data_IF_128614458597
#
_entry.id   IF_128614458597
#
_cell.length_a   1.000
_cell.length_b   1.000
_cell.length_c   1.000
_cell.angle_alpha   90.00
_cell.angle_beta   90.00
_cell.angle_gamma   90.00
#
_symmetry.space_group_name_H-M   'P 1'
#
loop_
_entity.id
_entity.type
_entity.pdbx_description
1 polymer ?
#
# COMPACT_ATOMS: atom_id res chain seq x y z
N UNK A 1 -56.31 -12.31 30.52
CA UNK A 1 -56.16 -13.10 29.56
C UNK A 1 -54.90 -12.55 28.91
N UNK A 2 -53.76 -13.34 28.73
CA UNK A 2 -52.50 -12.53 28.31
C UNK A 2 -52.31 -13.01 26.89
N UNK A 3 -52.50 -12.46 25.92
CA UNK A 3 -51.89 -12.76 24.55
C UNK A 3 -50.07 -12.86 24.40
N UNK A 4 -49.90 -14.47 24.43
CA UNK A 4 -48.80 -14.47 23.94
C UNK A 4 -48.18 -14.17 22.60
N UNK A 5 -47.82 -13.02 22.20
CA UNK A 5 -47.37 -12.66 20.55
C UNK A 5 -46.28 -13.75 20.02
N UNK A 6 -47.20 -14.66 19.24
CA UNK A 6 -46.20 -15.78 18.54
C UNK A 6 -44.95 -15.14 17.73
N UNK A 7 -43.53 -15.44 17.46
CA UNK A 7 -42.68 -14.97 17.24
C UNK A 7 -42.90 -15.34 15.48
N UNK A 8 -42.09 -13.75 14.95
CA UNK A 8 -42.28 -13.80 13.84
C UNK A 8 -41.55 -14.91 13.07
N UNK A 9 -42.14 -15.59 11.86
CA UNK A 9 -41.68 -16.68 11.34
C UNK A 9 -40.27 -15.95 10.50
N UNK A 10 -39.20 -15.73 10.66
CA UNK A 10 -37.78 -15.58 9.54
C UNK A 10 -38.40 -16.33 7.99
N UNK A 11 -38.87 -14.95 6.96
CA UNK A 11 -38.55 -15.28 5.76
C UNK A 11 -37.58 -16.30 5.00
N UNK A 12 -37.58 -17.66 4.60
CA UNK A 12 -36.43 -18.14 3.99
C UNK A 12 -35.79 -17.20 3.41
N UNK A 13 -34.49 -17.52 3.63
CA UNK A 13 -33.09 -17.24 3.03
C UNK A 13 -33.21 -17.31 1.90
N UNK A 14 -32.97 -16.17 1.08
CA UNK A 14 -33.01 -16.70 -0.86
C UNK A 14 -31.82 -17.47 -1.25
N UNK A 15 -32.08 -18.51 -1.73
CA UNK A 15 -31.17 -19.46 -2.41
C UNK A 15 -29.83 -18.44 -2.23
N UNK A 16 -28.66 -19.27 -2.08
CA UNK A 16 -27.21 -18.73 -2.32
C UNK A 16 -27.03 -18.28 -3.77
N UNK A 17 -26.21 -16.85 -4.55
CA UNK A 17 -25.97 -16.51 -5.61
C UNK A 17 -24.21 -17.52 -5.94
N UNK A 18 -24.21 -17.75 -7.60
CA UNK A 18 -23.00 -18.45 -7.68
C UNK A 18 -22.24 -17.48 -8.42
N UNK A 19 -21.09 -17.69 -7.99
CA UNK A 19 -19.94 -17.17 -9.24
C UNK A 19 -18.81 -18.47 -9.25
N UNK A 20 -17.50 -18.55 -10.31
CA UNK A 20 -16.62 -18.90 -10.19
C UNK A 20 -15.37 -18.34 -9.60
N UNK A 21 -15.26 -17.18 -9.25
CA UNK A 21 -14.30 -16.39 -8.14
C UNK A 21 -15.22 -14.60 -7.84
N UNK A 22 -14.84 -14.84 -6.09
CA UNK A 22 -15.01 -13.95 -5.70
C UNK A 22 -13.99 -13.15 -5.25
N UNK A 23 -14.29 -11.69 -4.99
CA UNK A 23 -13.29 -11.18 -4.71
C UNK A 23 -14.25 -10.31 -3.74
N UNK A 24 -13.41 -9.98 -2.63
CA UNK A 24 -13.39 -9.26 -1.29
C UNK A 24 -12.50 -7.66 -1.19
N UNK A 25 -13.00 -7.07 -1.64
CA UNK A 25 -12.77 -5.05 -1.75
C UNK A 25 -12.56 -5.18 -3.23
N UNK A 26 -12.75 -3.73 -3.56
CA UNK A 26 -12.37 -3.27 -5.05
C UNK A 26 -11.49 -2.51 -5.20
N UNK A 27 -10.60 -2.23 -4.13
CA UNK A 27 -9.23 -1.40 -4.23
C UNK A 27 -8.47 -1.92 -5.73
N UNK A 28 -7.36 -1.12 -5.45
CA UNK A 28 -6.65 -2.03 -6.74
C UNK A 28 -5.93 -2.79 -6.83
N UNK A 29 -5.74 -3.53 -5.69
CA UNK A 29 -5.42 -5.15 -6.01
C UNK A 29 -6.70 -5.80 -6.69
N UNK A 30 -8.00 -5.98 -6.06
CA UNK A 30 -9.32 -6.29 -6.38
C UNK A 30 -9.80 -6.24 -7.67
N UNK A 31 -9.68 -4.70 -7.54
CA UNK A 31 -10.46 -4.59 -9.18
C UNK A 31 -9.35 -4.95 -10.22
N UNK A 32 -8.11 -4.76 -10.31
CA UNK A 32 -6.96 -5.27 -10.85
C UNK A 32 -6.85 -7.20 -11.12
N UNK A 33 -7.44 -7.75 -10.18
CA UNK A 33 -7.39 -9.41 -10.06
C UNK A 33 -8.95 -9.44 -10.71
N UNK A 34 -9.94 -8.90 -10.25
CA UNK A 34 -11.46 -8.65 -10.93
C UNK A 34 -11.28 -8.70 -12.56
N UNK A 35 -11.11 -7.43 -13.01
CA UNK A 35 -10.61 -7.42 -14.35
C UNK A 35 -9.67 -8.14 -15.15
N UNK A 36 -9.02 -8.87 -14.69
CA UNK A 36 -8.29 -9.88 -15.69
C UNK A 36 -8.63 -10.91 -15.26
N UNK A 37 -9.64 -12.00 -14.22
CA UNK A 37 -10.40 -13.01 -14.22
C UNK A 37 -11.65 -12.68 -15.24
N UNK A 38 -12.34 -11.88 -15.39
CA UNK A 38 -13.83 -11.71 -15.73
C UNK A 38 -12.88 -11.55 -17.45
N UNK A 39 -11.88 -10.91 -18.15
CA UNK A 39 -11.49 -10.61 -19.40
C UNK A 39 -10.92 -12.43 -20.13
N UNK A 40 -10.59 -13.19 -18.84
CA UNK A 40 -10.89 -14.57 -19.33
C UNK A 40 -11.59 -15.55 -18.91
N UNK A 41 -13.17 -15.05 -18.87
CA UNK A 41 -14.44 -15.61 -19.31
C UNK A 41 -15.12 -15.90 -17.71
N UNK A 42 -14.29 -16.04 -16.78
CA UNK A 42 -14.89 -16.40 -15.71
C UNK A 42 -16.04 -15.47 -14.80
N UNK A 43 -16.83 -16.18 -14.25
CA UNK A 43 -18.16 -15.24 -13.46
C UNK A 43 -17.33 -14.67 -12.15
N UNK A 44 -16.93 -13.62 -12.32
CA UNK A 44 -16.50 -12.29 -11.35
C UNK A 44 -17.18 -11.71 -10.91
N UNK A 45 -17.26 -11.70 -9.12
CA UNK A 45 -18.29 -10.87 -8.22
C UNK A 45 -17.20 -10.59 -7.77
N UNK A 46 -16.92 -8.75 -7.03
CA UNK A 46 -16.09 -7.86 -6.23
C UNK A 46 -17.28 -7.27 -5.82
N UNK A 47 -16.54 -7.68 -4.43
CA UNK A 47 -18.13 -6.83 -3.17
C UNK A 47 -16.85 -6.16 -2.53
N UNK A 48 -17.04 -4.86 -2.43
CA UNK A 48 -16.78 -3.80 -1.78
C UNK A 48 -17.61 -2.96 -1.04
N UNK A 49 -17.34 -2.82 0.10
CA UNK A 49 -18.07 -2.57 1.09
C UNK A 49 -18.22 -0.68 1.28
N UNK A 50 -17.63 0.25 0.60
CA UNK A 50 -17.73 1.67 0.68
C UNK A 50 -18.65 1.56 -1.56
N UNK A 51 -18.83 2.85 -1.23
CA UNK A 51 -19.47 3.59 -2.48
C UNK A 51 -17.68 4.29 -3.01
N UNK A 52 -17.86 4.08 -4.38
CA UNK A 52 -16.34 5.03 -5.23
C UNK A 52 -16.97 5.99 -5.52
N UNK A 53 -16.70 7.37 -5.77
CA UNK A 53 -15.46 7.79 -5.44
C UNK A 53 -15.21 7.71 -4.01
N UNK A 54 -14.12 7.19 -3.46
CA UNK A 54 -13.89 7.33 -1.55
C UNK A 54 -12.58 7.73 -1.44
N UNK A 55 -12.63 8.39 -0.15
CA UNK A 55 -11.27 8.81 0.50
C UNK A 55 -10.50 7.79 0.69
N UNK A 56 -8.83 7.55 0.09
CA UNK A 56 -8.29 6.78 0.63
C UNK A 56 -6.58 7.57 0.54
N UNK A 57 -5.55 7.11 1.23
CA UNK A 57 -4.49 7.54 1.17
C UNK A 57 -3.38 6.70 0.29
N UNK A 58 -2.23 7.54 -0.18
CA UNK A 58 -1.43 6.71 -1.06
C UNK A 58 -1.63 6.85 -2.51
N UNK A 59 -1.19 8.28 -2.58
CA UNK A 59 -1.50 8.96 -3.96
C UNK A 59 -0.17 9.23 -4.83
N UNK A 60 1.19 9.27 -4.32
CA UNK A 60 1.99 8.60 -4.94
C UNK A 60 2.64 7.51 -5.82
N UNK A 61 2.36 7.51 -6.79
CA UNK A 61 3.12 6.14 -7.61
C UNK A 61 4.42 5.85 -8.10
N UNK A 62 4.77 4.66 -8.63
CA UNK A 62 5.79 4.33 -8.74
C UNK A 62 5.98 4.18 -10.58
N UNK A 63 6.77 4.32 -11.05
CA UNK A 63 7.13 4.15 -12.74
C UNK A 63 6.50 2.99 -13.36
N UNK A 64 6.75 1.95 -12.21
CA UNK A 64 6.53 0.50 -12.35
C UNK A 64 5.03 0.38 -12.45
N UNK A 65 4.27 0.91 -12.24
CA UNK A 65 2.49 1.14 -12.17
C UNK A 65 2.25 1.51 -13.76
N UNK A 66 2.84 1.81 -14.10
CA UNK A 66 2.76 2.31 -15.87
C UNK A 66 2.18 1.26 -16.68
N UNK A 67 3.04 0.33 -16.49
CA UNK A 67 2.87 -1.00 -17.78
C UNK A 67 1.85 -2.16 -17.56
N UNK A 68 1.23 -1.55 -15.86
CA UNK A 68 0.29 -2.19 -15.13
C UNK A 68 -0.80 -1.23 -15.34
N UNK A 69 -1.12 -0.23 -15.65
CA UNK A 69 -2.12 0.50 -16.09
C UNK A 69 -2.26 -0.27 -17.58
N UNK A 70 -1.25 0.22 -18.62
CA UNK A 70 -1.37 0.00 -20.17
C UNK A 70 -2.34 -1.48 -20.09
N UNK A 71 -1.12 -2.43 -19.67
CA UNK A 71 -2.10 -3.80 -19.30
C UNK A 71 -3.79 -4.30 -19.09
N UNK A 72 -3.63 -3.34 -18.22
CA UNK A 72 -5.04 -3.15 -17.78
C UNK A 72 -6.10 -2.01 -18.77
N UNK A 73 -5.55 -1.61 -19.73
CA UNK A 73 -6.09 -0.35 -20.72
C UNK A 73 -6.93 0.71 -20.05
N UNK A 74 -5.92 1.28 -18.95
CA UNK A 74 -6.77 2.50 -17.80
C UNK A 74 -5.33 3.70 -18.18
N UNK A 75 -3.94 3.33 -18.64
CA UNK A 75 -3.26 4.49 -18.59
C UNK A 75 -4.29 6.01 -19.06
N UNK A 76 -4.66 5.67 -20.00
CA UNK A 76 -4.78 7.34 -20.67
C UNK A 76 -6.15 7.76 -19.22
N UNK A 77 -6.43 7.29 -18.68
CA UNK A 77 -7.78 7.61 -17.49
C UNK A 77 -6.65 8.53 -16.50
N UNK A 78 -5.98 7.18 -16.48
CA UNK A 78 -5.13 7.75 -15.21
C UNK A 78 -4.07 9.00 -15.61
N UNK A 79 -3.40 8.64 -17.05
CA UNK A 79 -2.84 10.16 -17.13
C UNK A 79 -3.70 11.50 -17.41
N UNK A 80 -4.76 11.33 -17.57
CA UNK A 80 -6.00 12.40 -17.32
C UNK A 80 -6.07 13.04 -16.13
N UNK A 81 -5.62 12.51 -14.76
CA UNK A 81 -5.91 12.90 -13.69
C UNK A 81 -4.44 12.96 -12.75
N UNK A 82 -3.23 12.37 -13.67
CA UNK A 82 -2.37 12.49 -13.11
C UNK A 82 -1.50 13.69 -13.06
N UNK A 83 -0.66 14.23 -11.96
CA UNK A 83 0.74 15.22 -11.86
C UNK A 83 1.54 14.21 -12.17
N UNK A 84 2.51 14.48 -13.30
CA UNK A 84 3.48 14.01 -13.44
C UNK A 84 4.77 14.10 -12.53
N UNK A 85 5.26 12.79 -12.27
CA UNK A 85 6.23 12.43 -11.25
C UNK A 85 7.87 12.09 -11.86
N UNK A 86 8.20 12.80 -12.05
CA UNK A 86 9.71 12.59 -12.57
C UNK A 86 11.16 12.10 -11.44
N UNK A 87 10.71 12.11 -10.78
CA UNK A 87 11.66 11.70 -9.08
C UNK A 87 11.14 11.97 -7.82
N UNK A 88 12.28 11.49 -6.72
CA UNK A 88 11.93 11.79 -5.43
C UNK A 88 13.27 12.44 -4.62
N UNK A 89 12.52 13.70 -3.72
CA UNK A 89 13.48 14.40 -3.27
C UNK A 89 13.71 14.06 -2.06
N UNK A 90 14.67 14.41 -1.26
CA UNK A 90 14.93 13.51 -0.06
C UNK A 90 15.40 15.31 0.45
N UNK A 91 14.94 15.36 2.01
CA UNK A 91 15.55 16.94 2.77
C UNK A 91 15.92 16.56 3.61
N UNK A 92 16.85 16.53 4.38
CA UNK A 92 17.97 15.77 5.34
C UNK A 92 18.12 17.49 7.12
N UNK A 93 18.03 17.71 7.97
CA UNK A 93 18.14 18.26 8.69
C UNK A 93 19.46 18.39 8.96
N UNK A 94 20.04 16.89 9.01
CA UNK A 94 21.66 16.76 9.55
C UNK A 94 22.06 16.62 8.88
N UNK A 95 22.08 17.16 7.76
CA UNK A 95 22.78 17.71 5.95
C UNK A 95 22.66 19.23 5.72
N UNK A 96 22.67 20.21 6.72
CA UNK A 96 22.31 21.49 6.41
C UNK A 96 21.02 21.97 5.56
N UNK A 97 20.33 21.07 5.93
CA UNK A 97 18.83 21.10 5.39
C UNK A 97 18.72 20.88 3.34
N UNK A 98 20.17 20.15 3.22
CA UNK A 98 20.62 19.57 1.37
C UNK A 98 19.33 18.76 1.22
N UNK A 99 18.76 19.15 0.03
CA UNK A 99 18.69 18.32 -0.80
C UNK A 99 18.66 17.52 -1.72
N UNK A 100 18.35 16.55 -1.93
CA UNK A 100 18.62 15.40 -3.11
C UNK A 100 18.05 14.58 -3.81
N UNK A 101 18.06 15.16 -5.03
CA UNK A 101 16.84 14.69 -5.81
C UNK A 101 17.16 13.37 -6.87
N UNK A 102 16.83 12.22 -6.47
CA UNK A 102 16.55 11.31 -7.44
C UNK A 102 15.80 11.47 -8.49
N UNK A 103 16.23 11.42 -10.09
CA UNK A 103 15.10 11.25 -11.11
C UNK A 103 15.49 9.40 -11.59
N UNK A 104 13.63 9.19 -11.97
CA UNK A 104 13.90 7.95 -12.53
C UNK A 104 14.21 7.90 -13.74
N UNK A 105 14.95 8.61 -14.97
CA UNK A 105 15.66 8.46 -15.79
C UNK A 105 16.65 8.08 -15.27
N UNK A 106 17.47 8.20 -13.89
CA UNK A 106 18.87 7.71 -14.27
C UNK A 106 18.81 5.81 -13.70
N UNK A 107 17.33 5.67 -13.24
CA UNK A 107 17.74 4.41 -12.94
C UNK A 107 18.08 3.23 -14.39
N UNK A 108 18.23 2.32 -13.95
CA UNK A 108 19.07 0.98 -14.78
C UNK A 108 17.82 1.04 -15.96
N UNK A 109 16.83 0.83 -15.98
CA UNK A 109 15.93 0.59 -16.95
C UNK A 109 15.30 2.04 -17.42
N UNK A 110 15.51 2.70 -18.38
CA UNK A 110 14.89 3.79 -19.25
C UNK A 110 14.04 3.74 -19.45
N UNK A 111 12.89 2.66 -19.73
CA UNK A 111 12.27 3.01 -20.48
C UNK A 111 10.44 3.47 -19.60
N UNK A 112 10.91 3.59 -18.34
CA UNK A 112 10.07 4.19 -17.69
C UNK A 112 10.47 5.55 -16.72
N UNK A 113 10.58 6.51 -17.38
CA UNK A 113 11.48 7.56 -16.71
C UNK A 113 10.79 8.52 -16.10
N UNK A 114 9.30 8.29 -15.30
CA UNK A 114 8.42 9.22 -14.79
C UNK A 114 7.39 8.41 -14.12
N UNK A 115 6.70 8.66 -13.66
CA UNK A 115 5.21 7.92 -12.87
C UNK A 115 4.04 9.53 -12.89
N UNK A 116 3.06 8.92 -12.15
CA UNK A 116 1.94 9.96 -11.53
C UNK A 116 2.06 9.88 -10.33
N UNK A 117 1.34 11.30 -9.77
CA UNK A 117 0.47 11.65 -8.28
C UNK A 117 -0.18 11.80 -8.79
N UNK A 118 -1.72 11.03 -7.78
CA UNK A 118 -3.38 10.76 -8.31
C UNK A 118 -3.78 11.08 -6.93
N UNK A 119 -5.36 11.40 -6.99
CA UNK A 119 -6.06 11.16 -6.31
C UNK A 119 -6.28 10.17 -6.16
N UNK A 120 -6.36 9.11 -4.70
CA UNK A 120 -6.56 7.77 -4.79
C UNK A 120 -8.42 7.68 -4.80
N UNK A 121 -9.32 8.58 -4.75
CA UNK A 121 -10.63 8.55 -4.85
C UNK A 121 -10.95 8.24 -6.18
N UNK A 122 -10.27 9.05 -7.25
CA UNK A 122 -10.48 9.41 -8.65
C UNK A 122 -9.43 7.87 -9.56
N UNK A 123 -8.26 7.55 -8.87
CA UNK A 123 -7.68 6.37 -9.45
C UNK A 123 -8.37 4.73 -9.09
N UNK A 124 -8.63 5.13 -7.74
CA UNK A 124 -9.60 4.01 -7.34
C UNK A 124 -10.75 3.06 -8.11
N UNK A 125 -11.77 4.53 -8.14
CA UNK A 125 -12.91 4.62 -8.92
C UNK A 125 -12.63 4.29 -10.73
N UNK A 126 -11.54 4.54 -11.19
CA UNK A 126 -11.03 4.09 -12.64
C UNK A 126 -10.88 2.95 -12.65
N UNK A 127 -10.30 2.30 -11.86
CA UNK A 127 -9.78 0.64 -11.59
C UNK A 127 -11.01 -0.43 -11.36
N UNK A 128 -12.16 0.48 -10.34
CA UNK A 128 -13.31 -0.82 -10.11
C UNK A 128 -14.26 -0.48 -11.28
N UNK A 129 -14.45 0.59 -11.92
CA UNK A 129 -15.13 0.55 -13.42
C UNK A 129 -14.61 -0.21 -14.40
N UNK A 130 -13.81 -0.01 -14.51
CA UNK A 130 -12.79 -1.27 -15.77
C UNK A 130 -12.89 -2.07 -15.25
N UNK A 131 -13.17 -2.91 -13.97
CA UNK A 131 -13.27 -3.99 -14.00
C UNK A 131 -14.64 -4.54 -14.00
N UNK A 132 -15.57 -3.78 -13.50
CA UNK A 132 -17.05 -4.05 -14.14
C UNK A 132 -17.24 -3.69 -16.03
N UNK A 133 -16.62 -2.88 -16.50
CA UNK A 133 -16.64 -2.61 -17.96
C UNK A 133 -15.92 -4.09 -18.74
N UNK A 134 -14.97 -4.53 -17.70
CA UNK A 134 -14.40 -5.84 -18.05
C UNK A 134 -15.11 -7.22 -18.29
N UNK A 135 -16.23 -7.18 -17.46
CA UNK A 135 -17.53 -8.21 -17.12
C UNK A 135 -17.78 -8.88 -16.21
N UNK A 136 -16.80 -8.06 -15.04
CA UNK A 136 -16.53 -8.16 -13.20
C UNK A 136 -18.21 -7.88 -13.01
N UNK A 137 -19.00 -8.17 -12.10
CA UNK A 137 -20.36 -7.90 -11.41
C UNK A 137 -19.55 -7.16 -10.04
N UNK A 138 -19.56 -5.99 -10.11
CA UNK A 138 -19.32 -4.80 -9.19
C UNK A 138 -20.28 -4.66 -8.23
N UNK A 139 -20.54 -4.95 -6.60
CA UNK A 139 -21.11 -4.87 -6.12
C UNK A 139 -20.91 -3.42 -5.08
N UNK A 140 -21.27 -2.24 -4.85
CA UNK A 140 -20.49 -1.52 -3.97
C UNK A 140 -21.74 -1.25 -2.30
N UNK A 141 -21.22 -0.61 -1.20
CA UNK A 141 -21.90 -0.97 -0.25
C UNK A 141 -22.09 -2.06 0.28
N UNK A 142 -21.33 -3.17 0.05
CA UNK A 142 -21.60 -4.96 0.58
C UNK A 142 -20.14 -5.29 1.07
N UNK A 143 -20.25 -5.75 2.40
CA UNK A 143 -19.34 -6.43 3.33
C UNK A 143 -19.22 -7.12 3.45
N UNK A 144 -18.40 -8.04 3.31
CA UNK A 144 -17.97 -9.32 3.30
C UNK A 144 -17.86 -9.14 5.05
N UNK A 145 -18.67 -10.95 5.32
CA UNK A 145 -18.88 -10.74 7.18
C UNK A 145 -17.76 -11.94 7.47
N UNK A 146 -17.73 -12.86 6.50
CA UNK A 146 -17.15 -14.63 6.61
C UNK A 146 -16.98 -15.61 5.75
N UNK A 147 -16.45 -15.89 5.53
CA UNK A 147 -16.35 -17.31 4.45
C UNK A 147 -16.27 -18.40 4.80
N UNK A 148 -16.90 -19.41 4.34
CA UNK A 148 -17.23 -21.12 5.00
C UNK A 148 -16.54 -21.51 3.68
N UNK A 149 -15.70 -22.39 4.00
CA UNK A 149 -14.41 -22.83 3.24
C UNK A 149 -15.23 -24.45 2.69
N UNK A 150 -15.78 -25.43 2.21
CA UNK A 150 -15.91 -26.43 1.74
C UNK A 150 -15.12 -27.81 2.01
N UNK A 151 -15.28 -28.78 3.16
CA UNK A 151 -14.21 -29.83 3.29
C UNK A 151 -13.91 -30.70 2.26
N UNK A 152 -14.41 -30.67 1.67
CA UNK A 152 -14.13 -31.38 -0.02
C UNK A 152 -13.75 -30.61 -0.83
N UNK A 153 -12.54 -29.03 -0.18
CA UNK A 153 -11.86 -28.15 -1.43
C UNK A 153 -13.05 -27.92 -2.67
N UNK A 154 -14.27 -28.19 -2.67
CA UNK A 154 -14.61 -27.61 -4.07
C UNK A 154 -15.08 -26.11 -4.55
N UNK A 155 -14.71 -25.46 -3.18
CA UNK A 155 -15.09 -23.83 -2.64
C UNK A 155 -15.51 -23.21 -1.43
N UNK A 156 -16.11 -22.41 -1.67
CA UNK A 156 -16.41 -21.48 -0.38
C UNK A 156 -17.95 -20.78 -0.67
N UNK A 157 -18.20 -20.77 0.78
CA UNK A 157 -19.54 -19.65 0.95
C UNK A 157 -19.19 -18.45 1.60
N UNK A 158 -19.61 -17.43 1.00
CA UNK A 158 -19.07 -15.91 1.39
C UNK A 158 -20.52 -15.56 1.95
N UNK A 159 -20.54 -15.14 3.28
CA UNK A 159 -21.55 -14.18 3.38
C UNK A 159 -21.47 -12.73 4.05
N UNK A 160 -22.33 -11.94 3.19
CA UNK A 160 -22.39 -10.52 2.60
C UNK A 160 -23.47 -9.50 3.42
N UNK A 161 -23.01 -8.57 3.83
CA UNK A 161 -24.21 -8.04 4.20
C UNK A 161 -23.96 -6.71 3.42
N UNK A 162 -25.50 -5.99 2.90
CA UNK A 162 -25.09 -4.55 2.14
C UNK A 162 -25.88 -3.57 3.58
N UNK A 163 -25.21 -2.19 2.90
CA UNK A 163 -25.32 -1.20 3.84
C UNK A 163 -26.76 -1.07 4.11
N UNK A 164 -27.96 -1.36 4.02
CA UNK A 164 -29.54 -1.20 4.19
C UNK A 164 -29.95 -2.26 4.75
N UNK A 165 -28.44 -3.59 5.11
CA UNK A 165 -28.99 -4.58 6.29
C UNK A 165 -29.28 -5.59 5.69
N UNK A 166 -29.53 -5.44 4.40
CA UNK A 166 -29.88 -6.96 3.55
C UNK A 166 -28.35 -8.11 3.86
N UNK A 167 -28.38 -9.49 3.74
CA UNK A 167 -27.48 -9.99 3.96
C UNK A 167 -27.94 -11.17 2.45
N UNK A 168 -26.89 -11.47 2.22
CA UNK A 168 -26.82 -12.33 1.15
C UNK A 168 -25.61 -13.72 1.15
N UNK A 169 -25.53 -14.62 0.55
CA UNK A 169 -24.76 -15.80 0.54
C UNK A 169 -24.44 -16.46 -0.86
N UNK A 170 -22.82 -16.32 -0.97
CA UNK A 170 -22.31 -16.45 -2.41
C UNK A 170 -21.39 -17.80 -2.26
N UNK A 171 -21.98 -18.66 -3.23
CA UNK A 171 -21.17 -19.98 -3.76
C UNK A 171 -19.92 -19.54 -4.39
N UNK A 172 -18.92 -19.55 -4.44
CA UNK A 172 -17.52 -19.15 -5.18
C UNK A 172 -17.00 -20.38 -4.85
N UNK A 173 -16.09 -20.73 -6.62
CA UNK A 173 -15.38 -21.92 -6.47
C UNK A 173 -13.63 -21.63 -5.95
N UNK A 174 -13.48 -20.14 -6.06
CA UNK A 174 -12.64 -19.64 -5.58
C UNK A 174 -12.58 -18.01 -5.10
N UNK A 175 -11.82 -17.91 -3.55
CA UNK A 175 -12.09 -17.02 -3.02
C UNK A 175 -10.67 -15.71 -3.36
N UNK A 176 -10.39 -14.08 -3.84
CA UNK A 176 -9.51 -13.70 -3.82
C UNK A 176 -9.77 -12.42 -2.51
N UNK A 177 -8.99 -12.74 -1.40
CA UNK A 177 -9.11 -11.82 -0.47
C UNK A 177 -8.39 -10.32 -0.94
N UNK A 178 -8.64 -9.31 -1.38
CA UNK A 178 -8.65 -7.98 -1.60
C UNK A 178 -8.96 -6.72 -0.70
N UNK A 179 -9.41 -7.14 0.71
CA UNK A 179 -9.84 -6.10 1.65
C UNK A 179 -9.39 -5.30 2.04
N UNK A 180 -8.34 -5.26 1.68
CA UNK A 180 -6.94 -4.18 2.49
C UNK A 180 -6.54 -4.44 3.60
N UNK A 181 -6.71 -3.30 4.55
CA UNK A 181 -6.20 -3.46 5.95
C UNK A 181 -7.59 -4.28 6.96
N UNK A 182 -8.48 -4.47 6.11
CA UNK A 182 -9.43 -5.06 6.57
C UNK A 182 -9.44 -6.82 7.56
N UNK A 183 -8.06 -6.83 5.94
CA UNK A 183 -7.59 -8.12 6.42
C UNK A 183 -8.66 -9.50 6.24
N UNK A 184 -9.63 -9.55 5.70
CA UNK A 184 -10.86 -10.25 6.15
C UNK A 184 -10.44 -12.04 6.45
N UNK A 185 -9.92 -12.43 5.36
CA UNK A 185 -9.06 -14.14 5.79
C UNK A 185 -8.25 -14.40 6.67
N UNK A 186 -7.30 -12.74 6.84
CA UNK A 186 -6.14 -12.89 7.87
C UNK A 186 -6.53 -12.89 9.26
N UNK A 187 -7.31 -12.13 9.46
CA UNK A 187 -8.57 -11.94 10.58
C UNK A 187 -9.20 -13.33 11.31
N UNK A 188 -9.86 -13.77 9.81
CA UNK A 188 -10.61 -15.04 10.40
C UNK A 188 -9.99 -16.39 10.30
N UNK A 189 -8.91 -16.39 10.30
CA UNK A 189 -8.21 -17.53 10.37
C UNK A 189 -6.73 -17.23 11.33
N UNK A 190 -6.75 -16.09 11.68
CA UNK A 190 -6.11 -15.85 12.71
C UNK A 190 -4.33 -15.68 12.57
N UNK A 191 -4.21 -15.15 11.21
CA UNK A 191 -2.58 -15.37 11.06
C UNK A 191 -2.42 -13.97 10.27
N UNK A 192 -2.96 -12.98 10.89
CA UNK A 192 -2.37 -11.85 10.72
C UNK A 192 -1.17 -11.37 12.16
N UNK A 193 -0.22 -11.09 11.99
CA UNK A 193 0.70 -10.89 13.07
C UNK A 193 1.19 -9.38 12.41
N UNK A 194 1.69 -8.68 13.69
CA UNK A 194 2.09 -7.26 13.47
C UNK A 194 3.81 -7.47 13.10
N UNK A 195 4.22 -6.77 12.54
CA UNK A 195 5.39 -6.41 12.14
C UNK A 195 6.72 -5.93 14.03
N UNK A 196 7.21 -7.12 13.95
CA UNK A 196 8.13 -6.50 15.49
C UNK A 196 9.11 -5.53 15.02
N UNK A 197 9.52 -5.51 13.55
CA UNK A 197 10.68 -4.73 13.63
C UNK A 197 10.47 -2.97 12.84
N UNK A 198 9.06 -3.32 12.76
CA UNK A 198 8.30 -1.29 12.37
C UNK A 198 7.16 -1.27 12.80
N UNK A 199 6.89 0.06 13.13
CA UNK A 199 5.74 0.33 13.52
C UNK A 199 5.92 1.96 13.69
N UNK A 200 4.62 2.30 12.87
CA UNK A 200 4.45 3.98 13.00
C UNK A 200 2.74 4.18 12.26
N UNK A 201 3.06 5.22 12.47
CA UNK A 201 1.66 6.12 12.72
C UNK A 201 2.05 6.99 11.50
N UNK A 202 0.32 7.69 11.16
CA UNK A 202 0.40 8.80 9.93
C UNK A 202 -0.73 9.54 10.54
N UNK A 203 -0.20 11.00 10.39
CA UNK A 203 -1.18 12.38 10.37
C UNK A 203 -1.38 12.82 8.86
N UNK A 204 -2.27 13.05 8.56
CA UNK A 204 -2.30 14.02 7.12
C UNK A 204 -3.28 14.29 6.48
N UNK A 205 -3.24 15.49 5.85
CA UNK A 205 -4.54 16.38 5.32
C UNK A 205 -3.64 17.23 4.10
N UNK A 206 -4.46 17.88 2.77
CA UNK A 206 -4.70 18.46 1.99
C UNK A 206 -4.58 19.50 2.28
N UNK A 207 -3.52 20.25 1.45
CA UNK A 207 -3.41 21.95 1.34
C UNK A 207 -3.38 22.41 0.22
N UNK A 208 -4.19 23.57 -0.37
CA UNK A 208 -4.03 24.86 -1.32
C UNK A 208 -2.85 25.67 -1.47
N UNK A 209 -2.53 25.99 -2.36
CA UNK A 209 -1.22 27.40 -1.84
C UNK A 209 0.36 26.50 -1.43
N UNK A 210 0.28 25.66 -1.71
CA UNK A 210 1.94 24.94 -1.04
C UNK A 210 3.09 25.25 -2.04
N UNK A 211 4.34 25.45 -1.43
CA UNK A 211 5.44 25.72 -2.38
C UNK A 211 5.55 24.97 -3.37
N UNK A 212 5.19 24.80 -5.04
CA UNK A 212 5.98 23.49 -5.59
C UNK A 212 6.91 23.81 -6.51
N UNK A 213 7.37 23.11 -6.59
CA UNK A 213 8.87 23.38 -8.10
C UNK A 213 8.47 23.75 -9.18
N UNK A 214 9.39 24.06 -9.94
CA UNK A 214 9.14 24.52 -11.31
C UNK A 214 9.00 23.59 -11.79
N UNK A 215 8.92 23.41 -13.08
CA UNK A 215 9.12 22.90 -14.90
C UNK A 215 8.45 21.48 -14.35
N UNK A 216 9.84 20.29 -14.84
CA UNK A 216 9.50 18.86 -14.71
C UNK A 216 9.47 18.43 -13.35
N UNK A 217 9.81 19.30 -12.11
CA UNK A 217 10.22 18.87 -11.06
C UNK A 217 9.31 19.10 -10.14
N UNK A 218 8.01 19.56 -10.67
CA UNK A 218 6.55 20.33 -9.45
C UNK A 218 5.69 19.26 -9.26
N UNK A 219 5.76 18.10 -9.64
CA UNK A 219 5.49 17.10 -9.20
C UNK A 219 6.07 15.52 -8.44
N UNK A 220 7.04 16.24 -8.64
CA UNK A 220 8.49 15.32 -7.92
C UNK A 220 7.35 15.50 -6.14
N UNK A 221 7.58 13.86 -5.70
CA UNK A 221 7.58 13.72 -4.45
C UNK A 221 8.80 14.50 -3.58
N UNK A 222 8.48 15.02 -2.38
CA UNK A 222 9.44 15.85 -1.49
C UNK A 222 9.15 15.09 -0.15
N UNK A 223 10.59 14.29 0.38
CA UNK A 223 10.22 13.63 1.75
C UNK A 223 11.08 14.44 2.96
N UNK A 224 10.80 14.87 4.11
CA UNK A 224 11.46 15.25 4.45
C UNK A 224 11.82 14.76 6.00
N UNK A 225 12.85 14.61 6.42
CA UNK A 225 13.23 13.63 7.43
C UNK A 225 12.98 14.65 8.89
N UNK A 226 12.69 14.32 9.82
CA UNK A 226 12.73 15.32 10.76
C UNK A 226 13.00 14.12 12.43
N UNK A 227 13.08 14.87 13.58
CA UNK A 227 13.51 14.08 14.93
C UNK A 227 12.63 13.00 15.26
N UNK A 228 11.40 12.82 14.82
CA UNK A 228 10.21 11.72 15.58
C UNK A 228 9.23 10.92 13.78
N UNK A 229 10.14 11.35 12.64
CA UNK A 229 10.26 10.45 11.61
C UNK A 229 9.90 11.06 10.62
N UNK A 230 9.44 10.99 9.47
CA UNK A 230 9.16 11.78 8.33
C UNK A 230 8.10 12.13 7.82
N UNK A 231 8.04 13.65 6.74
CA UNK A 231 6.97 13.57 5.85
C UNK A 231 6.71 13.73 4.65
N UNK A 232 5.78 13.13 3.90
CA UNK A 232 5.85 13.59 2.58
C UNK A 232 5.46 14.70 2.16
N UNK A 233 5.42 15.74 1.10
CA UNK A 233 4.62 16.43 0.07
C UNK A 233 4.75 15.80 -1.21
N UNK A 234 3.41 15.98 -1.99
CA UNK A 234 2.77 14.96 -2.73
C UNK A 234 1.89 16.24 -3.63
N UNK A 235 2.52 17.06 -4.36
CA UNK A 235 1.29 17.76 -5.27
C UNK A 235 0.68 17.06 -6.08
N UNK A 236 -0.88 17.61 -6.70
CA UNK A 236 -1.41 16.64 -7.06
C UNK A 236 -1.95 17.75 -8.56
N UNK A 237 -2.80 17.19 -9.53
CA UNK A 237 -2.71 17.78 -10.55
C UNK A 237 -4.12 19.01 -10.60
N UNK A 238 -5.01 18.67 -9.21
CA UNK A 238 -6.22 19.45 -8.96
C UNK A 238 -5.72 21.03 -8.51
N UNK A 239 -4.49 21.13 -8.12
CA UNK A 239 -3.62 22.12 -7.13
C UNK A 239 -3.76 22.00 -5.90
N UNK A 240 -4.14 21.27 -5.19
CA UNK A 240 -3.92 20.15 -3.74
C UNK A 240 -2.77 19.67 -3.90
N UNK A 241 -1.82 19.72 -2.68
CA UNK A 241 -0.87 19.26 -1.76
C UNK A 241 -1.29 17.95 -0.98
N UNK A 242 -1.03 17.27 -1.29
CA UNK A 242 -1.09 16.22 0.43
C UNK A 242 0.13 16.27 0.97
N UNK A 243 -0.42 16.53 2.34
CA UNK A 243 1.12 16.38 3.32
C UNK A 243 0.77 15.42 4.71
N UNK A 244 1.73 14.54 4.79
CA UNK A 244 1.72 13.85 5.69
C UNK A 244 2.79 13.33 6.60
N UNK A 245 3.18 13.48 7.76
CA UNK A 245 3.48 13.03 9.12
C UNK A 245 3.62 11.69 9.17
N UNK A 246 4.55 10.92 8.98
CA UNK A 246 4.41 9.44 9.22
C UNK A 246 5.53 9.56 10.54
N UNK A 247 5.16 8.47 11.70
CA UNK A 247 5.38 9.38 13.32
C UNK A 247 5.39 7.93 13.68
N UNK A 248 6.73 8.21 14.93
CA UNK A 248 6.42 6.80 16.23
C UNK A 248 5.32 6.63 16.78
N UNK A 249 4.67 5.77 17.01
CA UNK A 249 3.52 5.67 17.76
C UNK A 249 3.54 6.52 18.88
N UNK A 250 4.16 6.39 19.92
CA UNK A 250 5.00 7.00 21.33
C UNK A 250 4.22 8.57 20.78
N UNK A 251 5.03 9.15 19.76
CA UNK A 251 4.85 10.17 19.47
C UNK A 251 3.06 10.87 19.12
N UNK A 252 2.85 10.22 18.53
CA UNK A 252 1.80 10.52 18.05
C UNK A 252 0.34 10.05 19.39
N UNK A 253 1.04 9.21 20.42
CA UNK A 253 -0.07 9.45 21.53
C UNK A 253 0.65 10.53 22.39
N UNK A 254 1.90 11.06 22.49
CA UNK A 254 1.59 12.27 23.25
C UNK A 254 0.92 13.24 23.10
N UNK A 255 0.09 13.01 22.32
CA UNK A 255 -0.73 14.33 21.83
C UNK A 255 -1.82 14.71 22.94
N UNK A 256 -1.41 16.04 23.55
CA UNK A 256 -2.24 16.65 24.81
C UNK A 256 -3.48 17.53 23.50
N UNK A 257 -3.18 18.09 22.29
CA UNK A 257 -4.24 18.92 21.91
C UNK A 257 -4.94 18.50 20.68
N UNK A 258 -5.95 18.78 19.80
CA UNK A 258 -6.64 18.14 18.96
C UNK A 258 -5.53 17.73 17.87
N UNK A 259 -6.37 17.18 17.15
CA UNK A 259 -5.24 16.30 16.05
C UNK A 259 -4.84 17.32 15.00
N UNK A 260 -5.73 18.58 14.99
CA UNK A 260 -5.47 19.62 13.39
C UNK A 260 -4.03 19.89 14.16
N UNK A 261 -4.52 20.77 15.37
CA UNK A 261 -3.28 21.38 16.03
C UNK A 261 -1.94 21.30 16.24
N UNK A 262 -1.69 19.46 16.90
CA UNK A 262 -1.26 18.63 17.14
C UNK A 262 -0.17 18.42 15.63
N UNK A 263 -0.69 18.57 14.59
CA UNK A 263 -0.10 18.36 13.27
C UNK A 263 0.53 19.97 12.92
N UNK A 264 -0.12 20.78 12.94
CA UNK A 264 0.76 21.86 12.32
C UNK A 264 1.75 22.12 13.19
N UNK A 265 1.72 21.95 14.78
CA UNK A 265 2.82 21.53 15.62
C UNK A 265 3.97 20.96 15.19
N UNK A 266 3.28 19.72 14.52
CA UNK A 266 4.21 18.71 13.89
C UNK A 266 5.23 19.30 12.58
N UNK A 267 4.23 20.19 12.05
CA UNK A 267 5.18 20.68 11.14
C UNK A 267 6.22 21.57 11.22
N UNK A 268 5.73 22.71 11.95
CA UNK A 268 6.61 23.17 12.52
C UNK A 268 7.83 23.24 13.10
N UNK A 269 7.98 21.28 13.11
CA UNK A 269 9.55 20.82 13.69
C UNK A 269 10.04 21.04 12.05
N UNK A 270 9.60 21.09 11.36
CA UNK A 270 10.56 20.83 10.39
C UNK A 270 10.37 21.97 9.46
N UNK A 271 11.32 22.88 9.73
CA UNK A 271 11.61 24.09 9.16
C UNK A 271 11.56 24.36 7.25
N UNK A 272 12.20 23.66 6.90
CA UNK A 272 12.05 23.24 5.73
C UNK A 272 10.72 22.84 4.66
N UNK A 273 9.90 22.16 5.45
CA UNK A 273 8.12 22.05 5.03
C UNK A 273 7.65 22.77 5.67
N UNK A 274 7.60 23.82 6.77
CA UNK A 274 6.90 24.70 7.01
C UNK A 274 7.21 25.95 6.19
N UNK A 275 8.16 26.48 6.10
CA UNK A 275 8.84 27.64 4.70
C UNK A 275 7.60 27.05 3.35
N UNK A 276 7.93 25.86 2.83
CA UNK A 276 6.87 25.26 1.86
C UNK A 276 5.22 25.23 2.29
N UNK A 277 5.16 25.82 3.26
CA UNK A 277 3.60 25.36 3.29
C UNK A 277 3.26 26.73 4.08
N UNK A 278 4.29 28.18 3.94
CA UNK A 278 3.62 29.31 4.42
C UNK A 278 2.80 30.06 3.87
N UNK A 279 2.27 29.71 2.72
CA UNK A 279 1.32 30.77 2.17
C UNK A 279 0.26 29.44 2.08
N UNK A 280 0.27 28.39 2.28
CA UNK A 280 -0.83 27.17 2.25
C UNK A 280 -1.75 27.23 2.96
N UNK A 281 -3.14 26.90 2.74
CA UNK A 281 -3.94 26.70 3.43
C UNK A 281 -4.79 25.37 3.46
N UNK A 282 -4.81 24.50 4.47
CA UNK A 282 -5.05 23.43 4.82
C UNK A 282 -6.69 23.34 3.92
N UNK A 283 -6.84 22.43 3.37
CA UNK A 283 -8.23 22.29 2.52
C UNK A 283 -8.97 21.16 2.81
N UNK A 284 -8.47 20.36 3.44
CA UNK A 284 -9.14 19.06 3.76
C UNK A 284 -8.88 18.58 5.74
N UNK A 285 -9.98 17.59 6.45
CA UNK A 285 -9.44 17.73 7.82
C UNK A 285 -8.43 17.08 7.58
N UNK A 286 -8.19 16.60 9.35
CA UNK A 286 -6.57 16.27 9.89
C UNK A 286 -6.94 14.16 9.83
N UNK A 287 -6.81 13.48 9.44
CA UNK A 287 -6.89 12.10 9.22
C UNK A 287 -5.45 11.80 10.18
N UNK A 288 -6.19 10.32 11.18
CA UNK A 288 -5.21 10.06 12.08
C UNK A 288 -5.39 8.21 11.30
N UNK A 289 -4.20 7.52 11.19
CA UNK A 289 -3.98 6.35 10.75
C UNK A 289 -3.10 5.73 12.06
N UNK A 290 -2.70 4.52 12.73
CA UNK A 290 -2.35 3.92 13.46
C UNK A 290 -2.24 2.81 12.94
N UNK A 291 -0.38 1.92 13.35
CA UNK A 291 -0.08 0.92 13.44
C UNK A 291 -0.85 0.04 12.33
N UNK A 292 0.04 0.17 10.99
CA UNK A 292 -0.03 -0.26 9.72
C UNK A 292 0.96 -1.30 9.12
N UNK A 293 1.72 -1.29 10.22
CA UNK A 293 2.54 -2.74 9.67
C UNK A 293 2.62 -3.97 10.18
N UNK A 294 2.25 -4.71 9.25
CA UNK A 294 1.57 -5.94 9.59
C UNK A 294 1.85 -7.37 8.31
N UNK A 295 1.99 -8.33 8.64
CA UNK A 295 1.90 -9.55 7.07
C UNK A 295 0.82 -10.87 7.73
N UNK A 296 0.25 -11.14 6.95
CA UNK A 296 -0.05 -12.85 7.34
C UNK A 296 0.84 -13.58 6.87
N UNK A 297 0.47 -14.54 8.04
CA UNK A 297 1.37 -15.97 7.70
C UNK A 297 1.54 -16.47 6.65
N UNK A 298 0.48 -16.58 6.19
CA UNK A 298 0.08 -17.72 4.80
C UNK A 298 -0.55 -16.63 3.76
N UNK A 299 0.12 -17.03 2.12
CA UNK A 299 -0.53 -16.07 1.34
C UNK A 299 -1.65 -16.49 0.33
N UNK A 300 -2.02 -18.14 0.41
CA UNK A 300 -3.03 -19.14 -0.02
C UNK A 300 -3.52 -20.07 1.10
N UNK A 301 -4.41 -20.69 0.34
CA UNK A 301 -4.84 -21.86 0.60
C UNK A 301 -5.41 -22.53 -0.42
N UNK A 302 -5.98 -23.41 -0.54
CA UNK A 302 -6.79 -24.47 -1.62
C UNK A 302 -7.58 -23.46 -2.37
N UNK A 303 -8.08 -23.19 -1.86
CA UNK A 303 -9.70 -22.14 -2.60
C UNK A 303 -9.22 -20.71 -2.64
N UNK A 304 -8.07 -20.29 -1.69
CA UNK A 304 -8.14 -18.84 -1.75
C UNK A 304 -6.49 -18.18 -1.81
N UNK A 305 -6.49 -16.48 -1.85
CA UNK A 305 -5.36 -16.09 -1.86
C UNK A 305 -5.81 -14.33 -1.15
N UNK A 306 -4.68 -14.22 -0.73
CA UNK A 306 -4.58 -12.85 0.38
C UNK A 306 -3.29 -11.83 -1.04
N UNK A 307 -3.90 -10.81 -1.27
CA UNK A 307 -3.40 -10.31 -2.30
C UNK A 307 -3.14 -8.44 -2.05
N UNK A 308 -2.20 -7.75 -2.04
CA UNK A 308 -2.08 -6.73 -1.48
C UNK A 308 -1.85 -6.04 0.23
N UNK A 309 -2.75 -5.34 0.47
CA UNK A 309 -2.93 -5.23 2.05
C UNK A 309 -3.68 -6.52 2.71
N UNK A 310 -4.21 -6.86 2.25
CA UNK A 310 -5.01 -8.27 2.93
C UNK A 310 -4.08 -8.87 3.02
N UNK A 311 -2.66 -9.45 2.27
CA UNK A 311 -1.71 -10.24 2.81
C UNK A 311 -0.39 -9.33 3.57
N UNK A 312 -0.24 -7.98 3.63
CA UNK A 312 0.39 -7.03 4.47
C UNK A 312 0.63 -5.78 4.07
N UNK A 313 1.48 -5.05 4.56
CA UNK A 313 1.72 -3.71 4.87
C UNK A 313 2.81 -3.21 5.10
N UNK A 314 3.64 -2.85 5.15
CA UNK A 314 5.08 -2.11 5.72
C UNK A 314 4.96 -0.58 6.42
N UNK A 315 5.40 0.43 5.64
CA UNK A 315 5.17 1.58 5.47
C UNK A 315 5.29 2.38 3.95
N UNK A 316 4.86 3.24 4.04
CA UNK A 316 4.64 4.32 2.48
C UNK A 316 5.50 4.67 1.98
N UNK A 317 6.93 4.81 2.73
CA UNK A 317 8.34 6.06 2.49
C UNK A 317 8.42 5.63 0.95
N UNK A 318 8.30 4.49 0.02
CA UNK A 318 8.74 4.37 -1.02
C UNK A 318 7.32 4.40 -2.27
N UNK A 319 6.59 4.80 -1.82
CA UNK A 319 5.30 4.60 -2.57
C UNK A 319 4.77 3.15 -3.21
N UNK A 320 5.31 2.51 -2.41
CA UNK A 320 5.03 0.69 -3.00
C UNK A 320 3.96 0.06 -3.22
N UNK A 321 2.68 1.26 -2.28
CA UNK A 321 1.60 0.08 -1.90
C UNK A 321 0.97 -0.26 -3.31
N UNK A 322 0.59 0.62 -4.15
CA UNK A 322 -0.57 0.17 -5.27
C UNK A 322 0.53 -0.53 -6.53
N UNK A 323 1.04 -0.37 -6.41
CA UNK A 323 2.28 -1.41 -7.14
C UNK A 323 2.22 -2.45 -6.67
N UNK A 324 2.36 -2.73 -5.46
CA UNK A 324 2.73 -4.31 -5.15
C UNK A 324 1.26 -4.71 -4.71
N UNK A 325 -0.04 -4.08 -5.06
CA UNK A 325 -1.55 -4.44 -4.93
C UNK A 325 -1.59 -4.91 -6.03
N UNK A 326 -1.50 -3.94 -7.11
CA UNK A 326 -1.75 -4.19 -8.33
C UNK A 326 -0.77 -5.74 -8.96
N UNK A 327 0.62 -5.69 -8.96
CA UNK A 327 1.33 -6.81 -8.78
C UNK A 327 0.57 -7.96 -8.51
N UNK A 328 0.32 -7.98 -7.17
CA UNK A 328 -0.28 -9.18 -6.09
C UNK A 328 -1.65 -9.64 -7.66
N UNK A 329 -2.53 -8.33 -7.88
CA UNK A 329 -3.43 -8.46 -8.69
C UNK A 329 -3.19 -9.13 -9.94
N UNK A 330 -2.38 -9.11 -10.61
CA UNK A 330 -2.11 -9.50 -12.04
C UNK A 330 -1.20 -11.04 -11.42
N UNK A 331 -0.46 -11.32 -10.60
CA UNK A 331 -0.28 -12.64 -10.42
C UNK A 331 -1.25 -13.70 -9.86
N UNK A 332 -1.82 -13.20 -8.88
CA UNK A 332 -3.19 -13.50 -8.07
C UNK A 332 -3.92 -14.30 -9.50
N UNK A 333 -4.56 -13.49 -10.27
CA UNK A 333 -5.59 -13.72 -11.47
C UNK A 333 -4.75 -15.03 -12.34
N UNK A 334 -3.81 -14.97 -12.60
CA UNK A 334 -2.71 -15.93 -13.18
C UNK A 334 -2.78 -17.36 -12.23
N UNK A 335 -2.71 -17.29 -11.06
CA UNK A 335 -2.76 -18.43 -10.22
C UNK A 335 -3.88 -18.97 -9.90
N UNK A 336 -4.88 -17.91 -9.95
CA UNK A 336 -6.72 -18.34 -9.86
C UNK A 336 -6.70 -18.99 -10.79
N UNK A 337 -6.85 -18.60 -12.37
CA UNK A 337 -6.70 -19.33 -13.93
C UNK A 337 -6.43 -21.23 -13.81
N UNK A 338 -4.86 -21.05 -12.82
CA UNK A 338 -3.83 -22.09 -13.43
C UNK A 338 -5.04 -22.95 -12.17
N UNK A 339 -5.20 -23.07 -11.34
CA UNK A 339 -5.95 -23.23 -10.02
C UNK A 339 -7.12 -23.72 -10.78
N UNK A 340 -7.84 -22.98 -11.24
CA UNK A 340 -9.35 -23.75 -12.19
C UNK A 340 -9.34 -24.18 -13.20
N UNK A 341 -8.31 -24.69 -14.05
CA UNK A 341 -8.07 -24.55 -15.34
C UNK A 341 -7.06 -25.76 -15.36
N UNK A 342 -6.23 -25.53 -14.55
CA UNK A 342 -4.97 -27.18 -14.63
C UNK A 342 -4.79 -27.54 -13.34
N UNK A 343 -5.96 -28.31 -12.44
CA UNK A 343 -5.67 -28.66 -11.04
C UNK A 343 -4.14 -29.17 -10.82
N UNK A 344 -3.74 -29.96 -11.70
CA UNK A 344 -2.68 -30.93 -11.65
C UNK A 344 -1.21 -29.67 -11.05
N UNK A 345 -1.45 -28.43 -11.97
CA UNK A 345 -0.56 -27.21 -11.30
C UNK A 345 -0.46 -26.39 -10.27
N UNK A 346 -2.13 -26.77 -9.93
CA UNK A 346 -2.47 -25.54 -8.58
C UNK A 346 -1.14 -25.26 -7.23
N UNK A 347 -0.34 -26.59 -6.86
CA UNK A 347 0.63 -26.33 -6.24
C UNK A 347 1.51 -25.62 -6.30
N UNK A 348 1.82 -25.96 -7.62
CA UNK A 348 3.05 -25.22 -7.81
C UNK A 348 2.70 -23.36 -8.44
N UNK A 349 1.61 -23.01 -8.77
CA UNK A 349 0.83 -22.22 -9.07
C UNK A 349 0.98 -21.32 -7.66
N UNK A 350 0.44 -21.93 -6.66
CA UNK A 350 0.15 -21.39 -5.43
C UNK A 350 1.48 -21.02 -5.02
N UNK A 351 2.50 -22.02 -4.81
CA UNK A 351 4.01 -21.94 -4.71
C UNK A 351 4.98 -20.48 -5.41
N UNK A 352 4.76 -20.27 -6.74
CA UNK A 352 4.94 -19.14 -7.20
C UNK A 352 4.77 -17.62 -7.05
N UNK A 353 3.30 -18.24 -6.78
CA UNK A 353 2.13 -16.81 -6.47
C UNK A 353 2.98 -16.35 -5.10
N UNK A 354 2.96 -17.50 -4.04
CA UNK A 354 3.87 -17.17 -2.43
C UNK A 354 5.12 -16.20 -2.64
N UNK A 355 6.08 -16.86 -3.59
CA UNK A 355 7.42 -16.11 -3.83
C UNK A 355 7.09 -15.08 -4.33
N UNK A 356 6.19 -14.69 -5.67
CA UNK A 356 6.17 -13.00 -5.64
C UNK A 356 5.59 -12.38 -5.05
N UNK A 357 4.20 -12.77 -4.82
CA UNK A 357 3.67 -11.51 -3.30
C UNK A 357 4.40 -11.32 -2.31
N UNK A 358 5.85 -12.15 -1.86
CA UNK A 358 6.38 -12.03 -0.59
C UNK A 358 7.56 -11.17 -0.87
N UNK A 359 7.93 -10.84 -2.48
CA UNK A 359 9.69 -10.13 -3.40
C UNK A 359 9.73 -9.04 -2.60
N UNK A 360 8.19 -8.16 -2.91
CA UNK A 360 8.43 -6.96 -2.96
C UNK A 360 8.37 -6.68 -1.09
N UNK A 361 7.74 -6.98 -0.40
CA UNK A 361 7.75 -6.43 0.59
C UNK A 361 8.99 -7.28 2.00
N UNK A 362 10.01 -8.43 1.08
CA UNK A 362 10.89 -8.20 1.50
C UNK A 362 12.43 -7.37 1.30
N UNK A 363 12.30 -6.96 -0.19
CA UNK A 363 13.20 -5.80 -0.52
C UNK A 363 13.28 -4.55 0.08
N UNK A 364 11.62 -4.04 -0.11
CA UNK A 364 11.70 -3.01 0.30
C UNK A 364 11.63 -2.32 2.13
N UNK A 365 11.45 -3.85 2.92
CA UNK A 365 11.49 -3.51 4.06
C UNK A 365 12.93 -3.50 4.39
N UNK A 366 14.13 -3.68 3.87
CA UNK A 366 15.19 -3.57 3.91
C UNK A 366 15.42 -2.41 3.92
N UNK A 367 14.93 -1.77 3.47
CA UNK A 367 15.28 0.18 3.07
C UNK A 367 14.97 0.54 4.10
N UNK A 368 13.14 0.16 4.30
CA UNK A 368 12.21 0.63 5.39
C UNK A 368 12.84 0.78 6.73
N UNK A 369 13.44 -0.18 6.94
CA UNK A 369 13.99 -0.63 8.36
C UNK A 369 15.10 -0.01 8.82
N UNK A 370 16.20 0.72 7.81
CA UNK A 370 17.10 1.56 7.74
C UNK A 370 17.36 3.32 7.40
N UNK A 371 15.66 3.59 6.61
CA UNK A 371 15.31 4.88 6.55
C UNK A 371 15.67 6.00 7.60
N UNK A 372 15.84 5.33 8.43
CA UNK A 372 16.17 6.53 9.44
C UNK A 372 17.18 6.27 10.43
N UNK A 373 18.43 5.19 9.70
CA UNK A 373 19.74 5.20 10.13
C UNK A 373 20.99 6.42 9.47
N UNK A 374 21.59 6.93 10.27
CA UNK A 374 22.11 7.84 10.17
C UNK A 374 23.38 7.39 8.66
N UNK A 375 23.98 6.27 8.71
CA UNK A 375 24.38 5.57 7.24
C UNK A 375 24.01 5.47 6.19
N UNK A 376 22.60 5.17 6.39
CA UNK A 376 21.56 5.33 5.10
C UNK A 376 20.89 6.97 4.54
N UNK A 377 21.14 7.47 5.92
CA UNK A 377 20.78 9.03 5.19
C UNK A 377 21.92 9.63 4.53
N UNK A 378 22.93 9.39 4.99
CA UNK A 378 24.52 9.52 4.38
C UNK A 378 24.68 9.28 2.94
N UNK A 379 24.51 8.02 3.00
CA UNK A 379 24.66 7.68 1.68
C UNK A 379 23.64 7.97 0.19
N UNK A 380 22.09 8.43 1.25
CA UNK A 380 20.52 8.96 0.40
C UNK A 380 21.77 10.55 0.10
N UNK A 381 22.08 11.40 0.78
CA UNK A 381 21.99 12.65 0.38
C UNK A 381 23.63 12.80 0.02
N UNK A 382 24.46 12.05 -0.45
CA UNK A 382 25.45 12.16 -0.97
C UNK A 382 25.95 10.89 -1.76
N UNK A 383 24.70 10.28 -2.96
CA UNK A 383 24.83 9.12 -3.68
C UNK A 383 26.37 8.84 -4.29
N UNK A 384 26.62 7.88 -4.25
CA UNK A 384 28.07 7.44 -5.26
C UNK A 384 27.33 6.46 -6.35
N UNK A 385 28.25 5.94 -7.15
CA UNK A 385 27.53 5.48 -8.38
C UNK A 385 28.68 4.43 -8.46
N UNK A 386 29.62 3.46 -7.51
CA UNK A 386 30.52 2.67 -7.69
C UNK A 386 29.60 1.67 -7.57
N UNK A 387 30.26 0.32 -8.06
CA UNK A 387 29.13 -0.67 -8.48
C UNK A 387 27.85 -0.74 -9.23
N UNK A 388 27.48 0.50 -9.80
CA UNK A 388 26.68 1.06 -10.36
C UNK A 388 25.26 0.85 -8.83
N UNK A 389 25.63 1.28 -7.80
CA UNK A 389 24.61 1.57 -6.47
C UNK A 389 23.42 2.37 -6.94
N UNK A 390 23.82 3.55 -7.53
CA UNK A 390 23.10 4.38 -7.52
C UNK A 390 22.13 4.24 -8.35
N UNK A 391 22.09 3.22 -9.76
CA UNK A 391 21.42 3.17 -10.50
C UNK A 391 20.49 2.11 -10.08
N UNK A 392 20.60 0.95 -8.97
CA UNK A 392 20.03 -0.61 -8.72
C UNK A 392 19.27 0.65 -7.76
N UNK A 393 19.34 1.72 -6.96
CA UNK A 393 19.15 2.24 -5.41
C UNK A 393 17.41 3.04 -6.69
N UNK A 394 17.86 3.76 -7.38
CA UNK A 394 16.73 4.30 -8.53
C UNK A 394 15.74 3.04 -8.97
N UNK A 395 16.10 2.26 -9.73
CA UNK A 395 15.20 1.20 -10.26
C UNK A 395 14.44 0.50 -9.14
N UNK A 396 14.87 -0.08 -8.41
CA UNK A 396 13.91 -0.23 -6.54
C UNK A 396 13.47 1.03 -6.35
N UNK A 397 13.77 2.00 -6.55
CA UNK A 397 12.52 3.25 -5.94
C UNK A 397 11.71 3.43 -7.25
N UNK A 398 12.06 2.78 -8.23
CA UNK A 398 10.98 2.64 -9.48
C UNK A 398 10.00 1.76 -9.57
N UNK A 399 10.41 0.97 -8.69
CA UNK A 399 9.63 -0.71 -8.55
C UNK A 399 9.67 -1.44 -9.50
N UNK A 400 11.04 -1.22 -10.19
CA UNK A 400 11.57 -2.43 -11.08
C UNK A 400 12.25 -3.54 -10.55
N UNK A 401 11.69 -4.34 -10.15
CA UNK A 401 11.98 -5.23 -8.92
C UNK A 401 11.44 -6.59 -9.01
N UNK A 402 10.27 -6.55 -10.14
CA UNK A 402 9.77 -8.13 -10.98
C UNK A 402 10.06 -8.45 -12.63
N UNK A 403 11.15 -7.13 -12.93
CA UNK A 403 11.30 -7.56 -14.31
C UNK A 403 12.75 -8.14 -14.22
N UNK A 404 13.56 -8.33 -15.50
CA UNK A 404 14.38 -8.91 -15.74
C UNK A 404 15.99 -8.00 -15.25
N UNK A 405 15.61 -6.98 -15.09
CA UNK A 405 16.73 -6.12 -14.53
C UNK A 405 17.68 -6.44 -14.10
N UNK A 406 19.38 -6.74 -14.32
CA UNK A 406 20.08 -7.29 -13.25
C UNK A 406 20.68 -6.11 -11.91
N UNK A 407 19.66 -5.56 -11.07
CA UNK A 407 19.53 -5.15 -10.09
C UNK A 407 20.36 -5.26 -8.85
N UNK A 408 20.42 -7.34 -8.44
CA UNK A 408 20.68 -7.87 -7.47
C UNK A 408 21.55 -7.61 -7.05
N UNK A 409 22.89 -7.69 -8.06
CA UNK A 409 23.93 -7.61 -7.56
C UNK A 409 24.39 -6.18 -7.07
N UNK A 410 24.12 -4.95 -7.80
CA UNK A 410 24.36 -4.08 -7.67
C UNK A 410 23.59 -3.15 -6.09
N UNK A 411 22.73 -4.28 -5.66
CA UNK A 411 21.54 -3.97 -4.34
C UNK A 411 22.99 -4.95 -3.72
N UNK A 412 23.71 -6.08 -3.64
CA UNK A 412 24.02 -6.54 -2.87
C UNK A 412 25.35 -5.79 -2.27
N UNK A 413 25.72 -5.18 -3.66
CA UNK A 413 27.04 -4.15 -3.25
C UNK A 413 26.32 -2.91 -2.53
N UNK A 414 25.45 -2.40 -2.66
CA UNK A 414 24.60 -1.75 -1.63
C UNK A 414 25.23 -1.44 -0.28
N UNK A 415 24.05 -2.96 0.08
CA UNK A 415 23.76 -3.30 1.19
C UNK A 415 25.10 -3.30 1.71
N UNK A 416 26.19 -4.27 1.02
CA UNK A 416 27.41 -4.31 1.60
C UNK A 416 28.35 -3.02 2.01
N UNK A 417 28.04 -2.06 1.25
CA UNK A 417 28.67 -0.59 1.59
C UNK A 417 28.06 0.00 2.83
N UNK A 418 26.41 0.01 3.04
CA UNK A 418 25.84 0.27 4.14
C UNK A 418 26.18 -0.04 5.67
N UNK A 419 26.61 -1.31 5.66
CA UNK A 419 26.86 -2.15 6.49
C UNK A 419 28.79 -2.00 6.96
N UNK A 420 29.27 -1.36 5.84
CA UNK A 420 30.40 -0.83 6.14
C UNK A 420 30.72 0.38 6.50
N UNK A 421 30.20 1.36 6.48
CA UNK A 421 29.53 3.07 6.45
C UNK A 421 29.27 2.52 8.16
N UNK A 422 28.26 1.52 8.73
CA UNK A 422 27.26 1.27 9.80
C UNK A 422 28.61 1.08 10.61
N UNK A 423 29.49 0.27 10.43
CA UNK A 423 30.59 0.01 11.30
C UNK A 423 31.83 1.01 11.52
N UNK A 424 31.80 1.69 10.23
CA UNK A 424 33.08 2.97 10.45
C UNK A 424 32.36 4.06 11.15
N UNK A 425 30.98 4.39 11.55
CA UNK A 425 30.53 4.86 12.02
C UNK A 425 29.58 4.61 13.22
N UNK A 426 30.24 3.26 13.73
CA UNK A 426 29.35 2.45 14.94
C UNK A 426 28.58 3.58 16.03
N UNK A 427 29.16 4.76 16.81
CA UNK A 427 28.56 4.83 17.71
C UNK A 427 27.28 5.93 17.17
N UNK A 428 27.22 6.28 15.71
CA UNK A 428 26.08 6.73 15.78
C UNK A 428 24.81 5.97 15.59
N UNK A 429 25.53 4.95 14.61
CA UNK A 429 24.64 3.83 13.77
C UNK A 429 23.85 2.67 15.09
N UNK A 430 24.75 2.97 16.12
CA UNK A 430 24.32 1.69 17.25
C UNK A 430 23.16 2.55 18.40
N UNK A 431 23.22 4.31 18.42
CA UNK A 431 22.27 5.08 19.03
C UNK A 431 21.13 5.00 17.79
N UNK A 432 21.16 4.88 16.72
CA UNK A 432 20.17 4.81 16.10
C UNK A 432 19.61 4.10 16.54
N UNK A 433 20.22 2.75 16.23
CA UNK A 433 20.16 1.23 16.63
C UNK A 433 18.80 1.15 17.57
N UNK A 434 19.71 1.73 19.29
CA UNK A 434 19.00 1.61 19.95
C UNK A 434 17.69 2.72 20.44
N UNK A 435 17.74 3.48 19.92
CA UNK A 435 16.76 4.78 20.09
C UNK A 435 15.53 3.83 19.07
N UNK A 436 15.64 3.23 17.62
CA UNK A 436 14.38 2.48 16.76
C UNK A 436 14.09 1.55 17.87
N UNK A 437 14.96 1.09 18.50
CA UNK A 437 13.99 -0.46 19.31
C UNK A 437 13.57 0.17 20.59
N UNK A 438 14.16 0.94 21.29
CA UNK A 438 13.37 1.67 22.21
C UNK A 438 11.62 2.35 21.52
N UNK A 439 11.67 2.75 20.42
CA UNK A 439 10.44 3.75 19.87
C UNK A 439 9.26 2.18 19.38
N UNK A 440 9.98 1.08 19.13
CA UNK A 440 9.06 -0.23 19.04
C UNK A 440 8.93 -0.58 20.34
N UNK A 441 9.41 -0.81 21.16
CA UNK A 441 9.21 -1.31 22.44
C UNK A 441 8.01 -0.75 23.11
N UNK A 442 8.00 0.65 23.36
CA UNK A 442 7.01 1.36 24.17
C UNK A 442 5.40 0.44 24.04
N UNK A 443 5.53 0.69 22.33
CA UNK A 443 4.19 0.52 21.90
C UNK A 443 3.82 -1.81 22.44
N UNK A 444 4.68 -2.13 22.69
CA UNK A 444 4.46 -3.49 23.02
C UNK A 444 4.25 -3.54 24.54
N UNK A 445 4.52 -2.56 25.29
CA UNK A 445 4.38 -2.70 26.68
C UNK A 445 2.64 -2.49 27.23
N UNK A 446 2.31 -0.99 26.29
CA UNK A 446 0.57 -1.22 26.24
C UNK A 446 0.01 -1.53 25.55
N UNK A 447 -0.07 -2.95 24.69
CA UNK A 447 -0.82 -3.42 24.12
C UNK A 447 -1.22 -4.98 24.81
N UNK A 448 -0.01 -5.10 25.56
CA UNK A 448 0.20 -6.10 26.98
C UNK A 448 -0.51 -5.80 27.99
N UNK A 449 -0.78 -4.37 28.11
CA UNK A 449 -1.72 -3.96 29.57
C UNK A 449 -3.40 -3.67 28.81
N UNK A 450 -3.66 -3.79 27.78
CA UNK A 450 -5.07 -3.79 27.50
C UNK A 450 -5.85 -4.88 26.81
#
# INVERSE_FOLDING_TARGET
>A
MTELSSPSASSPAAPPRECDVLVVGGGPAGATAGALLAQKGYRVVVLEKAHHPRVHIGESLLPANLPLFEKLGVLDAVKAIGMEKWGAEFVSPWHESKTQTFRFSDAWDKSMPFSYQVRRSELDEILIRNAARLGAEVIEGCRVKGVAFAADQSGATVHAQHDDGRTEDWHARFVVDASGRDTVLGKQFDIKRRNPKHNSSALYAHFTGAARHAGQDEGNITIFWFAHGWFWLIPLADGATSIGAVVWPHYLKSRSKPVKDFFLDTIALCPALAERLAQATMSSDVEATGNFSYACERTHGPNHLLIGDAFGFIDPVFSSGVMLAMQGGFVGAETVDTCLCEPARAKSALAHFDQQVRLGPKEFSWFIYRVTNPAMRDMFMGPSNVFRVKEALLSMLAGDIFGKTPIWRSIAALKGIFYIASVLNFKRSWQAMRLRKANIRVVDAESAAG
#
